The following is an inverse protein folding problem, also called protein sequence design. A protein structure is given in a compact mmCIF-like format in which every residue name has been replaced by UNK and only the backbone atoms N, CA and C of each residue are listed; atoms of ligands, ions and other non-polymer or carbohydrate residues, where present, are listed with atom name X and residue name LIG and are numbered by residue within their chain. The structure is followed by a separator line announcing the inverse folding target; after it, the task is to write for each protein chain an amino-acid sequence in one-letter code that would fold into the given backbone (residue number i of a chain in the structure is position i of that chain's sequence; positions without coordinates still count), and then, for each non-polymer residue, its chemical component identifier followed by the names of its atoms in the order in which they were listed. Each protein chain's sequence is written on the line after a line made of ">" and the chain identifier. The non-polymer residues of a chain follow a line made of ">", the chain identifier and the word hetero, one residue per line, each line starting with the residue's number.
data_IF_064379765851
#
_entry.id   IF_064379765851
#
_cell.length_a   1.000
_cell.length_b   1.000
_cell.length_c   1.000
_cell.angle_alpha   90.00
_cell.angle_beta   90.00
_cell.angle_gamma   90.00
#
_symmetry.space_group_name_H-M   'P 1'
#
loop_
_entity.id
_entity.type
_entity.pdbx_description
1 polymer ?
#
# COMPACT_ATOMS: atom_id res chain seq x y z
N UNK A 1 21.87 -4.86 83.41
CA UNK A 1 21.57 -5.25 82.05
C UNK A 1 21.03 -3.62 81.17
N UNK A 2 22.16 -3.72 80.28
CA UNK A 2 21.09 -1.84 79.33
C UNK A 2 23.08 -1.84 78.16
N UNK A 3 22.65 -2.83 77.02
CA UNK A 3 22.44 -3.00 75.80
C UNK A 3 23.44 -1.77 75.26
N UNK A 4 24.54 -2.37 74.46
CA UNK A 4 25.33 -1.65 73.30
C UNK A 4 23.67 -1.48 71.97
N UNK A 5 23.95 -0.54 71.42
CA UNK A 5 23.43 -0.12 70.24
C UNK A 5 24.57 -0.40 68.83
N UNK A 6 24.42 -1.26 67.94
CA UNK A 6 25.41 -1.28 66.90
C UNK A 6 24.54 -0.15 65.65
N UNK A 7 24.94 0.26 65.34
CA UNK A 7 24.41 1.45 64.20
C UNK A 7 25.03 0.56 62.77
N UNK A 8 23.76 -0.08 62.61
CA UNK A 8 24.02 -1.41 60.90
C UNK A 8 23.74 0.12 59.38
N UNK A 9 25.31 0.29 59.09
CA UNK A 9 24.89 1.73 57.90
C UNK A 9 24.28 0.55 56.84
N UNK A 10 23.35 0.71 56.60
CA UNK A 10 22.64 0.18 55.39
C UNK A 10 22.90 0.93 53.73
N UNK A 11 23.70 0.29 53.01
CA UNK A 11 24.04 0.74 51.76
C UNK A 11 23.32 0.14 50.84
N UNK A 12 22.06 1.15 50.47
CA UNK A 12 21.57 0.69 49.52
C UNK A 12 22.22 0.67 48.02
N UNK A 13 22.73 -0.09 47.21
CA UNK A 13 23.14 -0.19 46.24
C UNK A 13 21.77 -0.11 45.29
N UNK A 14 21.68 0.87 44.53
CA UNK A 14 20.66 1.04 43.38
C UNK A 14 21.46 0.44 42.44
N UNK A 15 20.43 -0.76 41.98
CA UNK A 15 20.80 -1.54 40.58
C UNK A 15 19.66 0.31 39.85
N UNK A 16 20.85 0.50 38.55
CA UNK A 16 19.74 0.99 37.82
C UNK A 16 19.81 0.17 36.69
N UNK A 17 18.30 -0.23 36.68
CA UNK A 17 17.58 -1.39 35.64
C UNK A 17 18.00 -0.58 34.12
N UNK A 18 18.52 -1.41 33.74
CA UNK A 18 19.25 -1.12 32.24
C UNK A 18 17.92 -0.78 31.40
N UNK A 19 18.28 0.03 30.36
CA UNK A 19 16.87 -0.07 29.56
C UNK A 19 17.01 -1.09 29.31
N UNK A 20 15.88 -2.01 28.66
CA UNK A 20 16.28 -3.23 27.92
C UNK A 20 16.48 -3.33 26.44
N UNK A 21 17.46 -3.59 26.12
CA UNK A 21 18.26 -3.30 24.40
C UNK A 21 17.17 -3.64 23.84
N UNK A 22 16.96 -2.55 22.92
CA UNK A 22 15.67 -2.77 21.89
C UNK A 22 15.56 -4.28 21.46
N UNK A 23 14.17 -5.11 20.64
CA UNK A 23 14.40 -6.02 20.19
C UNK A 23 15.06 -5.76 18.76
N UNK A 24 15.87 -6.67 18.53
CA UNK A 24 15.93 -6.78 16.75
C UNK A 24 15.08 -7.60 16.04
N UNK A 25 14.47 -7.44 15.11
CA UNK A 25 13.93 -8.33 14.62
C UNK A 25 14.70 -9.03 13.60
N UNK A 26 14.53 -10.53 13.57
CA UNK A 26 14.74 -10.88 12.49
C UNK A 26 13.82 -12.25 11.79
N UNK A 27 12.76 -12.40 12.50
CA UNK A 27 11.79 -13.29 11.81
C UNK A 27 10.74 -12.62 12.16
N UNK A 28 9.37 -12.27 11.01
CA UNK A 28 8.65 -11.57 11.22
C UNK A 28 7.46 -12.65 10.34
N UNK A 29 6.26 -13.06 11.09
CA UNK A 29 5.19 -13.63 10.55
C UNK A 29 4.06 -12.23 10.05
N UNK A 30 3.36 -12.72 9.07
CA UNK A 30 1.96 -11.71 9.30
C UNK A 30 1.06 -12.46 8.29
N UNK A 31 -0.20 -12.32 8.55
CA UNK A 31 -1.46 -12.60 7.31
C UNK A 31 -2.46 -11.83 8.19
N UNK A 32 -3.88 -12.41 7.46
CA UNK A 32 -5.45 -11.91 7.54
C UNK A 32 -6.17 -13.26 7.49
N UNK A 33 -7.13 -12.82 7.62
CA UNK A 33 -8.63 -13.91 7.42
C UNK A 33 -8.68 -14.94 8.48
N UNK A 34 -9.07 -14.48 9.61
CA UNK A 34 -9.23 -16.31 10.31
C UNK A 34 -10.66 -16.08 10.94
N UNK A 35 -10.97 -17.27 10.45
CA UNK A 35 -12.80 -17.86 11.15
C UNK A 35 -12.31 -18.33 12.29
N UNK A 36 -12.75 -17.70 13.45
CA UNK A 36 -12.94 -18.16 14.78
C UNK A 36 -13.77 -19.37 14.74
N UNK A 37 -14.08 -19.72 14.16
CA UNK A 37 -15.88 -21.19 14.36
C UNK A 37 -15.13 -22.01 13.38
N UNK A 38 -13.90 -21.80 12.57
CA UNK A 38 -13.27 -23.16 11.91
C UNK A 38 -11.65 -23.58 12.33
N UNK A 39 -11.59 -24.78 12.08
CA UNK A 39 -10.39 -24.89 12.78
C UNK A 39 -8.88 -23.77 11.96
N UNK A 40 -8.05 -23.56 13.01
CA UNK A 40 -7.16 -22.75 12.55
C UNK A 40 -5.92 -23.31 13.02
N UNK A 41 -5.32 -24.68 12.20
CA UNK A 41 -4.35 -25.09 12.60
C UNK A 41 -3.08 -24.29 11.91
N UNK A 42 -2.73 -23.99 10.98
CA UNK A 42 -2.25 -22.74 10.92
C UNK A 42 -1.28 -21.92 11.95
N UNK A 43 -2.18 -21.44 12.38
CA UNK A 43 -1.15 -21.04 13.99
C UNK A 43 -0.23 -21.68 14.85
N UNK A 44 -0.74 -23.32 14.92
CA UNK A 44 0.57 -24.28 15.48
C UNK A 44 1.73 -24.01 14.43
N UNK A 45 2.15 -23.92 13.49
CA UNK A 45 2.87 -24.14 12.02
C UNK A 45 3.14 -22.27 12.24
N UNK A 46 2.95 -21.04 12.40
CA UNK A 46 3.29 -20.11 13.11
C UNK A 46 4.09 -20.28 13.85
N UNK A 47 3.48 -20.69 15.03
CA UNK A 47 4.00 -20.65 16.32
C UNK A 47 5.56 -21.95 16.67
N UNK A 48 5.47 -22.85 15.76
CA UNK A 48 6.50 -23.51 15.42
C UNK A 48 7.82 -23.08 14.49
N UNK A 49 7.50 -21.82 14.44
CA UNK A 49 8.41 -21.09 12.91
C UNK A 49 9.23 -19.96 14.26
N UNK A 50 8.42 -19.48 15.09
CA UNK A 50 9.20 -18.83 16.19
C UNK A 50 9.57 -17.32 15.93
N UNK A 51 8.50 -16.90 15.29
CA UNK A 51 8.09 -15.42 14.59
C UNK A 51 8.83 -14.12 15.74
N UNK A 52 9.80 -13.45 15.74
CA UNK A 52 10.31 -12.54 16.68
C UNK A 52 8.74 -11.52 16.77
N UNK A 53 8.04 -11.26 15.91
CA UNK A 53 6.89 -10.32 15.87
C UNK A 53 5.74 -10.83 14.86
N UNK A 54 4.81 -11.40 15.47
CA UNK A 54 3.03 -11.70 14.34
C UNK A 54 2.82 -10.25 14.13
N UNK A 55 2.18 -9.87 12.91
CA UNK A 55 1.54 -8.70 12.79
C UNK A 55 0.25 -9.17 11.76
N UNK A 56 -0.73 -8.83 12.24
CA UNK A 56 -2.07 -9.09 11.74
C UNK A 56 -2.68 -7.83 11.11
N UNK A 57 -3.36 -8.40 10.11
CA UNK A 57 -3.70 -7.44 9.05
C UNK A 57 -5.24 -7.39 8.62
N UNK A 58 -5.92 -7.64 9.47
CA UNK A 58 -6.91 -7.67 9.54
C UNK A 58 -8.02 -8.85 9.56
N UNK A 59 -9.62 -8.78 9.29
CA UNK A 59 -10.02 -10.23 9.80
C UNK A 59 -10.35 -11.14 10.91
N UNK A 60 -9.55 -10.50 11.91
CA UNK A 60 -8.55 -10.86 12.98
C UNK A 60 -9.48 -12.18 13.64
N UNK A 61 -11.32 -11.68 13.24
CA UNK A 61 -12.41 -12.66 13.23
C UNK A 61 -13.46 -12.49 12.42
N UNK A 62 -14.10 -12.92 12.59
CA UNK A 62 -15.83 -12.52 11.89
C UNK A 62 -16.64 -12.56 12.35
N UNK A 63 -17.69 -10.93 12.32
CA UNK A 63 -18.42 -10.78 13.07
C UNK A 63 -19.72 -10.97 12.24
N UNK A 64 -19.81 -11.30 10.71
CA UNK A 64 -20.80 -10.97 9.98
C UNK A 64 -21.61 -12.53 9.08
N UNK A 65 -20.64 -13.46 9.10
CA UNK A 65 -20.53 -14.23 8.32
C UNK A 65 -22.03 -15.38 8.63
N UNK A 66 -22.46 -15.04 9.57
CA UNK A 66 -23.89 -15.34 9.68
C UNK A 66 -24.60 -14.67 9.28
N UNK A 67 -25.59 -14.27 7.95
CA UNK A 67 -26.16 -13.71 7.61
C UNK A 67 -27.57 -13.71 8.34
N UNK A 68 -27.45 -14.14 9.16
CA UNK A 68 -29.40 -14.05 10.26
C UNK A 68 -28.63 -13.56 11.28
N UNK A 69 -27.72 -13.56 11.61
CA UNK A 69 -26.92 -12.83 12.72
C UNK A 69 -27.27 -11.31 12.43
N UNK A 70 -27.84 -10.41 13.43
CA UNK A 70 -27.30 -8.58 13.03
C UNK A 70 -26.18 -8.82 13.98
N UNK A 71 -25.26 -8.02 13.39
CA UNK A 71 -24.00 -7.37 14.37
C UNK A 71 -24.05 -6.41 14.61
N UNK A 72 -23.82 -6.13 16.16
CA UNK A 72 -23.78 -5.74 17.57
C UNK A 72 -22.61 -5.49 17.77
N UNK A 73 -22.06 -3.91 18.77
CA UNK A 73 -20.92 -4.20 19.27
C UNK A 73 -20.78 -5.50 20.08
N UNK A 74 -21.81 -6.39 21.26
CA UNK A 74 -21.59 -7.57 21.68
C UNK A 74 -21.06 -8.38 20.87
N UNK A 75 -21.38 -8.56 19.78
CA UNK A 75 -21.17 -9.73 18.56
C UNK A 75 -19.90 -9.58 18.19
N UNK A 76 -19.58 -8.21 17.91
CA UNK A 76 -17.91 -7.86 17.93
C UNK A 76 -17.14 -8.54 19.28
N UNK A 77 -17.74 -8.10 20.15
CA UNK A 77 -16.50 -8.48 21.67
C UNK A 77 -16.74 -10.07 21.60
N UNK A 78 -17.46 -10.89 21.43
CA UNK A 78 -17.93 -11.89 21.68
C UNK A 78 -17.24 -12.96 20.84
N UNK A 79 -16.91 -12.65 19.54
CA UNK A 79 -15.82 -12.80 18.68
C UNK A 79 -14.85 -12.63 18.97
N UNK A 80 -14.46 -11.86 19.02
CA UNK A 80 -13.10 -11.57 19.33
C UNK A 80 -12.55 -12.59 20.94
N UNK A 81 -13.41 -12.58 21.85
CA UNK A 81 -13.64 -13.72 22.98
C UNK A 81 -13.52 -14.95 22.53
N UNK A 82 -13.93 -15.43 21.43
CA UNK A 82 -13.92 -16.87 20.35
C UNK A 82 -12.44 -16.72 19.97
N UNK A 83 -11.99 -16.05 19.42
CA UNK A 83 -10.79 -15.85 18.64
C UNK A 83 -9.49 -16.50 19.70
N UNK A 84 -9.66 -15.21 20.97
CA UNK A 84 -8.59 -15.42 21.95
C UNK A 84 -8.90 -16.96 22.74
N UNK A 85 -10.26 -17.73 22.14
CA UNK A 85 -10.37 -19.27 22.73
C UNK A 85 -9.63 -20.06 21.83
N UNK A 86 -9.34 -20.18 20.73
CA UNK A 86 -8.67 -21.05 19.68
C UNK A 86 -7.17 -20.91 19.95
N UNK A 87 -7.22 -22.70 20.55
CA UNK A 87 -5.70 -23.03 20.92
C UNK A 87 -4.75 -22.68 20.66
N UNK A 88 -4.31 -22.63 18.99
CA UNK A 88 -3.38 -22.27 18.13
C UNK A 88 -3.15 -20.65 18.33
N UNK A 89 -4.22 -19.95 18.50
CA UNK A 89 -4.18 -18.52 18.79
C UNK A 89 -3.72 -17.91 20.11
N UNK A 90 -4.11 -18.60 21.18
CA UNK A 90 -3.73 -18.04 22.85
C UNK A 90 -2.28 -18.66 22.87
N UNK A 91 -1.60 -20.28 22.00
CA UNK A 91 -0.44 -20.40 21.83
C UNK A 91 0.27 -19.41 21.60
N UNK A 92 0.16 -18.65 20.36
CA UNK A 92 0.68 -17.81 19.63
C UNK A 92 0.82 -16.00 20.36
N UNK A 93 -0.64 -15.86 21.29
CA UNK A 93 -0.17 -14.54 22.01
C UNK A 93 0.27 -14.86 23.00
N UNK A 94 0.40 -15.91 23.82
CA UNK A 94 1.61 -16.28 24.89
C UNK A 94 2.76 -16.71 24.58
N UNK A 95 3.16 -16.61 23.34
CA UNK A 95 4.78 -16.60 22.95
C UNK A 95 4.91 -15.66 22.08
N UNK A 96 4.37 -14.92 20.89
CA UNK A 96 5.53 -13.84 20.45
C UNK A 96 4.97 -12.62 20.54
N UNK A 97 4.90 -11.18 20.70
CA UNK A 97 4.18 -10.03 20.32
C UNK A 97 3.63 -9.93 19.11
N UNK A 98 2.47 -9.30 19.28
CA UNK A 98 1.34 -9.21 18.51
C UNK A 98 1.11 -8.21 18.23
N UNK A 99 1.08 -7.67 17.01
CA UNK A 99 0.55 -6.19 16.65
C UNK A 99 -0.33 -6.20 15.32
N UNK A 100 -1.66 -5.40 15.10
CA UNK A 100 -2.37 -5.43 13.85
C UNK A 100 -3.06 -4.47 13.97
N UNK A 101 -3.94 -4.29 12.54
CA UNK A 101 -5.30 -3.42 12.62
C UNK A 101 -6.13 -4.47 11.98
N UNK A 102 -7.59 -4.11 11.86
CA UNK A 102 -9.20 -4.58 11.20
C UNK A 102 -9.07 -4.79 10.03
N UNK A 103 -9.82 -5.35 9.27
CA UNK A 103 -10.26 -5.02 7.74
C UNK A 103 -11.74 -5.07 7.96
N UNK A 104 -13.15 -5.57 7.40
CA UNK A 104 -13.97 -5.21 7.30
C UNK A 104 -14.88 -6.38 7.78
N UNK A 105 -14.62 -7.38 8.41
CA UNK A 105 -15.26 -8.18 9.27
C UNK A 105 -15.11 -8.08 10.57
N UNK A 106 -13.72 -7.85 10.72
CA UNK A 106 -13.84 -7.73 12.25
C UNK A 106 -14.01 -5.98 12.58
N UNK A 107 -14.17 -5.34 11.75
CA UNK A 107 -14.63 -3.83 11.83
C UNK A 107 -16.55 -3.87 11.73
N UNK A 108 -16.76 -5.17 11.30
CA UNK A 108 -18.31 -5.42 11.50
C UNK A 108 -19.13 -5.98 10.84
N UNK A 109 -18.90 -5.34 9.15
CA UNK A 109 -19.75 -5.50 7.93
C UNK A 109 -18.56 -5.51 6.92
N UNK A 110 -18.81 -6.58 5.90
CA UNK A 110 -18.48 -6.66 4.53
C UNK A 110 -18.40 -5.20 4.09
N UNK A 111 -17.80 -4.78 3.32
CA UNK A 111 -17.14 -3.36 2.38
C UNK A 111 -17.77 -2.44 3.08
N UNK A 112 -17.71 -2.35 4.30
CA UNK A 112 -18.19 -1.50 5.13
C UNK A 112 -16.94 -0.49 5.41
N UNK A 113 -17.41 1.00 5.68
CA UNK A 113 -16.65 2.41 5.90
C UNK A 113 -17.20 2.93 7.00
N UNK A 114 -16.86 4.15 6.60
CA UNK A 114 -18.10 5.64 7.34
C UNK A 114 -18.93 5.48 7.77
N UNK A 115 -19.58 4.73 7.17
CA UNK A 115 -21.41 5.11 7.34
C UNK A 115 -21.60 3.86 8.41
N UNK A 116 -20.28 2.83 8.56
CA UNK A 116 -20.96 2.06 9.70
C UNK A 116 -20.93 2.29 11.05
N UNK A 117 -22.55 2.32 11.64
CA UNK A 117 -22.79 2.80 12.97
C UNK A 117 -22.21 2.23 14.50
N UNK A 118 -21.60 1.15 14.18
CA UNK A 118 -20.75 0.82 15.76
C UNK A 118 -19.52 1.07 15.16
N UNK A 119 -18.45 1.38 14.47
CA UNK A 119 -17.07 1.69 14.53
C UNK A 119 -16.66 2.26 15.38
N UNK A 120 -16.89 3.25 16.72
CA UNK A 120 -16.81 3.43 17.90
C UNK A 120 -16.35 2.28 18.62
N UNK A 121 -17.34 1.81 18.96
CA UNK A 121 -17.58 0.52 19.82
C UNK A 121 -16.54 -0.54 18.99
N UNK A 122 -16.54 -0.66 17.72
CA UNK A 122 -15.86 -1.92 16.95
C UNK A 122 -14.24 -1.52 17.10
N UNK A 123 -13.60 -0.24 17.25
CA UNK A 123 -12.21 0.18 17.74
C UNK A 123 -12.14 -0.41 19.24
N UNK A 124 -13.37 -0.05 19.97
CA UNK A 124 -12.53 -0.57 21.49
C UNK A 124 -12.41 -1.87 21.66
N UNK A 125 -13.57 -2.91 20.79
CA UNK A 125 -13.28 -4.03 21.06
C UNK A 125 -12.32 -4.47 20.19
N UNK A 126 -11.32 -3.76 19.18
CA UNK A 126 -10.25 -4.37 18.43
C UNK A 126 -9.04 -3.93 19.62
N UNK A 127 -8.98 -2.64 20.06
CA UNK A 127 -8.00 -2.18 21.25
C UNK A 127 -7.99 -3.34 22.49
N UNK A 128 -9.21 -3.62 22.81
CA UNK A 128 -9.45 -4.83 24.01
C UNK A 128 -8.51 -6.13 23.15
N UNK A 129 -9.01 -6.45 22.48
CA UNK A 129 -7.99 -7.89 22.07
C UNK A 129 -7.13 -7.88 21.83
N UNK A 130 -6.28 -6.73 22.02
CA UNK A 130 -4.51 -6.38 21.60
C UNK A 130 -4.34 -5.49 23.15
N UNK A 131 -5.13 -5.68 24.03
CA UNK A 131 -4.62 -5.20 24.90
C UNK A 131 -4.44 -4.02 25.26
N UNK A 132 -4.59 -2.96 24.45
CA UNK A 132 -4.14 -1.93 24.16
C UNK A 132 -4.24 -1.10 25.77
N UNK A 133 -3.28 -0.33 26.32
CA UNK A 133 -3.60 0.51 27.64
C UNK A 133 -4.60 1.63 27.56
N UNK A 134 -5.33 1.94 28.68
CA UNK A 134 -6.95 2.54 28.55
C UNK A 134 -6.49 4.27 28.77
N UNK A 135 -5.18 4.13 28.52
CA UNK A 135 -4.69 5.71 28.62
C UNK A 135 -3.64 6.09 26.99
N UNK A 136 -4.22 5.02 26.31
CA UNK A 136 -3.37 4.93 25.07
C UNK A 136 -4.14 6.09 23.97
N UNK A 137 -3.27 6.93 22.98
CA UNK A 137 -3.98 7.60 22.31
C UNK A 137 -5.41 7.23 21.51
N UNK A 138 -5.05 5.72 20.98
CA UNK A 138 -6.15 4.91 20.03
C UNK A 138 -7.17 4.29 20.34
N UNK A 139 -7.25 5.11 22.36
CA UNK A 139 -8.62 4.67 22.82
C UNK A 139 -9.76 5.83 22.48
N UNK A 140 -9.06 7.03 22.33
CA UNK A 140 -9.58 8.46 22.55
C UNK A 140 -9.95 8.85 20.68
N UNK A 141 -8.73 8.88 20.11
CA UNK A 141 -8.45 9.16 18.31
C UNK A 141 -9.44 8.64 17.88
N UNK A 142 -9.81 8.79 16.63
CA UNK A 142 -10.82 8.03 15.64
C UNK A 142 -9.56 7.23 14.38
N UNK A 143 -10.13 5.85 14.66
CA UNK A 143 -9.48 4.69 14.06
C UNK A 143 -8.02 4.28 14.77
N UNK A 144 -7.91 2.75 14.28
CA UNK A 144 -6.87 2.30 15.05
C UNK A 144 -5.68 1.98 14.65
N UNK A 145 -5.19 2.77 13.28
CA UNK A 145 -3.65 3.07 13.15
C UNK A 145 -2.91 3.43 14.18
N UNK A 146 -1.75 2.91 14.01
CA UNK A 146 -0.29 3.12 14.88
C UNK A 146 0.44 2.65 13.90
N UNK A 147 1.93 2.61 15.17
CA UNK A 147 3.23 2.57 14.55
C UNK A 147 4.21 1.95 15.79
N UNK A 148 4.94 1.06 15.55
CA UNK A 148 6.34 0.86 16.34
C UNK A 148 6.95 0.98 15.58
N UNK A 149 8.29 0.83 16.20
CA UNK A 149 9.96 0.54 15.80
C UNK A 149 10.81 -0.53 16.67
N UNK A 150 11.57 -1.22 16.52
CA UNK A 150 11.90 -2.61 16.97
C UNK A 150 13.40 -1.87 16.50
N UNK A 151 14.16 -2.57 16.84
CA UNK A 151 16.02 -2.51 17.07
C UNK A 151 16.81 -1.37 17.36
N UNK A 152 17.71 -0.89 17.22
CA UNK A 152 18.73 -0.19 17.38
C UNK A 152 19.07 0.71 15.98
N UNK A 153 19.68 1.87 15.86
CA UNK A 153 20.04 2.27 14.81
C UNK A 153 20.91 1.28 13.87
N UNK A 154 20.50 1.07 12.64
CA UNK A 154 21.04 0.43 11.86
C UNK A 154 20.41 -0.70 11.66
N UNK A 155 19.79 -0.89 12.63
CA UNK A 155 19.08 -2.54 12.92
C UNK A 155 17.68 -2.33 12.86
N UNK A 156 16.65 -0.94 12.62
CA UNK A 156 15.26 -0.71 12.99
C UNK A 156 14.39 -1.40 11.67
N UNK A 157 13.39 -1.47 12.28
CA UNK A 157 12.12 -2.45 12.16
C UNK A 157 11.10 -1.30 12.43
N UNK A 158 10.62 -0.57 11.13
CA UNK A 158 9.10 0.20 11.74
C UNK A 158 7.79 -0.45 11.27
N UNK A 159 7.34 -0.79 11.89
CA UNK A 159 6.02 -1.75 11.86
C UNK A 159 4.80 -0.40 11.46
N UNK A 160 4.35 0.17 10.63
CA UNK A 160 2.90 1.15 10.36
C UNK A 160 1.78 0.35 9.88
N UNK A 161 0.82 0.00 10.83
CA UNK A 161 -0.15 -0.35 10.28
C UNK A 161 -1.50 0.67 10.45
N UNK A 162 -1.97 0.83 9.00
CA UNK A 162 -3.17 1.90 8.42
C UNK A 162 -4.54 0.95 8.90
N UNK A 163 -5.62 2.18 8.84
CA UNK A 163 -6.55 1.94 9.40
C UNK A 163 -7.50 2.16 7.85
N UNK A 164 -7.71 1.44 6.68
CA UNK A 164 -8.60 1.51 6.11
C UNK A 164 -9.78 1.12 5.91
N UNK A 165 -10.77 1.81 7.28
CA UNK A 165 -12.10 1.35 6.85
C UNK A 165 -12.66 2.22 8.20
N UNK A 166 -12.12 3.28 8.96
CA UNK A 166 -12.69 3.78 9.64
C UNK A 166 -13.05 5.17 9.23
N UNK A 167 -12.31 5.42 8.46
CA UNK A 167 -12.71 6.84 7.72
C UNK A 167 -12.68 7.08 6.18
N UNK A 168 -13.02 5.64 5.68
CA UNK A 168 -13.10 5.16 4.22
C UNK A 168 -14.62 5.71 3.56
N UNK A 169 -14.73 6.36 2.61
CA UNK A 169 -15.65 6.67 1.79
C UNK A 169 -15.93 5.52 0.78
N UNK A 170 -17.55 5.78 1.08
CA UNK A 170 -18.58 4.18 0.52
C UNK A 170 -17.60 3.98 -0.97
N UNK A 171 -17.53 2.63 -1.22
CA UNK A 171 -16.94 1.70 -2.08
C UNK A 171 -18.41 1.84 -3.36
N UNK A 172 -17.62 2.22 -4.30
CA UNK A 172 -18.66 2.04 -5.80
C UNK A 172 -18.76 1.14 -6.33
N UNK A 173 -20.09 0.11 -6.17
CA UNK A 173 -19.98 -0.76 -7.06
C UNK A 173 -21.09 -1.02 -8.07
N UNK A 174 -20.32 -1.69 -9.06
CA UNK A 174 -21.19 -2.19 -10.56
C UNK A 174 -22.46 -2.88 -10.42
N UNK A 175 -23.11 -3.07 -10.94
CA UNK A 175 -24.43 -4.18 -10.78
C UNK A 175 -23.82 -5.61 -11.01
N UNK A 176 -24.44 -6.16 -9.42
CA UNK A 176 -24.23 -7.80 -9.97
C UNK A 176 -24.50 -8.47 -11.04
N UNK A 177 -23.46 -8.74 -11.53
CA UNK A 177 -23.11 -9.95 -12.57
C UNK A 177 -23.61 -11.39 -12.37
N UNK A 178 -24.87 -11.66 -12.82
CA UNK A 178 -25.10 -13.14 -12.22
C UNK A 178 -24.15 -14.65 -12.53
N UNK A 179 -23.05 -13.85 -13.69
CA UNK A 179 -22.70 -14.70 -14.17
C UNK A 179 -21.11 -15.32 -13.71
N UNK A 180 -20.56 -14.03 -13.07
CA UNK A 180 -19.41 -14.33 -12.01
C UNK A 180 -19.85 -14.60 -10.93
N UNK A 181 -21.41 -14.05 -10.67
CA UNK A 181 -21.55 -13.79 -9.17
C UNK A 181 -20.78 -12.76 -8.58
N UNK A 182 -20.40 -11.56 -8.95
CA UNK A 182 -19.71 -10.61 -8.44
C UNK A 182 -20.30 -9.23 -8.75
N UNK A 183 -20.75 -8.09 -7.74
CA UNK A 183 -20.52 -6.81 -7.83
C UNK A 183 -19.29 -6.35 -7.75
N UNK A 184 -18.40 -6.31 -8.95
CA UNK A 184 -17.21 -5.28 -9.23
C UNK A 184 -17.13 -4.05 -8.30
N UNK A 185 -16.01 -3.91 -7.29
CA UNK A 185 -15.85 -2.72 -7.05
C UNK A 185 -14.99 -1.53 -8.34
N UNK A 186 -15.83 -0.56 -8.11
CA UNK A 186 -15.72 0.49 -9.47
C UNK A 186 -14.70 1.69 -8.84
N UNK A 187 -13.60 2.28 -9.64
CA UNK A 187 -12.99 3.62 -8.96
C UNK A 187 -14.04 4.27 -9.06
N UNK A 188 -13.86 5.17 -7.42
CA UNK A 188 -14.25 6.43 -7.09
C UNK A 188 -13.38 7.68 -7.01
N UNK A 189 -13.29 8.01 -8.03
CA UNK A 189 -12.96 9.61 -8.97
C UNK A 189 -13.44 10.87 -7.88
N UNK A 190 -14.05 10.95 -6.92
CA UNK A 190 -14.72 12.05 -6.71
C UNK A 190 -13.32 12.48 -5.61
N UNK A 191 -13.63 14.15 -5.18
CA UNK A 191 -12.06 14.57 -5.22
C UNK A 191 -11.93 14.65 -3.36
N UNK A 192 -13.17 14.05 -2.67
CA UNK A 192 -13.33 13.75 -1.20
C UNK A 192 -13.27 12.63 -0.43
N UNK A 193 -12.68 11.65 -1.89
CA UNK A 193 -13.30 10.35 -1.59
C UNK A 193 -11.57 9.94 -0.44
N UNK A 194 -11.80 9.24 0.55
CA UNK A 194 -10.61 8.96 1.09
C UNK A 194 -10.54 7.47 1.92
N UNK A 195 -9.69 6.73 1.91
CA UNK A 195 -9.28 5.65 2.77
C UNK A 195 -8.90 5.79 4.41
N UNK A 196 -7.52 6.83 4.31
CA UNK A 196 -7.28 7.06 5.49
C UNK A 196 -7.73 8.31 6.26
N UNK A 197 -8.60 9.26 5.77
CA UNK A 197 -8.80 10.26 6.29
C UNK A 197 -7.85 11.50 6.63
N UNK A 198 -7.80 12.75 6.83
CA UNK A 198 -7.21 13.94 6.92
C UNK A 198 -5.95 13.59 7.95
N UNK A 199 -6.86 13.26 9.27
CA UNK A 199 -5.87 12.97 10.70
C UNK A 199 -4.59 11.87 10.16
N UNK A 200 -5.40 10.77 10.12
CA UNK A 200 -4.42 9.67 9.83
C UNK A 200 -3.33 9.79 8.59
N UNK A 201 -3.50 10.78 7.79
CA UNK A 201 -2.92 11.23 6.42
C UNK A 201 -1.90 11.92 7.02
N UNK A 202 -2.06 12.93 8.11
CA UNK A 202 -1.13 14.03 8.95
C UNK A 202 -0.34 13.27 9.75
N UNK A 203 -0.88 11.91 10.60
CA UNK A 203 -0.30 10.60 11.07
C UNK A 203 1.01 10.35 10.15
N UNK A 204 0.53 9.54 9.34
CA UNK A 204 1.54 8.89 8.39
C UNK A 204 2.15 9.64 7.82
N UNK A 205 2.30 11.13 7.44
CA UNK A 205 3.64 11.89 7.14
C UNK A 205 4.56 12.02 8.19
N UNK A 206 3.86 11.50 9.28
CA UNK A 206 4.62 12.42 10.33
C UNK A 206 5.97 11.11 10.82
N UNK A 207 5.31 9.75 10.93
CA UNK A 207 5.75 8.24 10.92
C UNK A 207 6.50 8.04 9.88
N UNK A 208 6.71 8.27 8.57
CA UNK A 208 7.19 8.47 7.76
C UNK A 208 8.88 8.75 7.72
N UNK A 209 8.75 10.25 8.27
CA UNK A 209 9.82 10.93 8.82
C UNK A 209 10.77 10.27 9.91
N UNK A 210 10.07 9.40 10.85
CA UNK A 210 10.75 8.87 11.50
C UNK A 210 12.09 7.35 11.38
N UNK A 211 13.28 7.85 11.87
CA UNK A 211 14.03 6.96 11.07
C UNK A 211 13.87 5.57 10.87
N UNK A 212 14.38 4.52 10.42
CA UNK A 212 14.29 3.19 10.29
C UNK A 212 15.00 2.63 8.72
N UNK A 213 14.92 1.40 8.98
CA UNK A 213 15.91 0.85 8.22
C UNK A 213 14.65 -0.34 6.90
N UNK A 214 14.47 -0.55 7.79
CA UNK A 214 12.94 -1.27 7.25
C UNK A 214 11.72 -0.53 7.46
N UNK A 215 10.62 -0.39 6.62
CA UNK A 215 9.16 0.01 7.01
C UNK A 215 8.26 -1.16 6.32
N UNK A 216 7.71 -1.71 7.58
CA UNK A 216 6.34 -2.56 6.89
C UNK A 216 5.41 -1.41 6.63
N UNK A 217 4.81 -1.45 6.16
CA UNK A 217 3.83 -0.92 5.37
C UNK A 217 2.19 -1.71 6.02
N UNK A 218 1.65 -2.17 6.50
CA UNK A 218 0.78 -3.03 7.13
C UNK A 218 -0.43 -2.25 6.55
N UNK A 219 -1.66 -3.15 5.60
CA UNK A 219 -3.06 -2.60 5.08
C UNK A 219 -3.88 -3.39 4.73
N UNK A 220 -5.05 -3.51 4.94
CA UNK A 220 -5.87 -4.46 5.10
C UNK A 220 -6.36 -4.85 3.97
N UNK A 221 -6.63 -4.39 2.80
CA UNK A 221 -6.51 -4.30 1.44
C UNK A 221 -5.07 -4.14 0.17
N UNK A 222 -5.37 -5.05 -0.77
CA UNK A 222 -3.98 -4.83 -1.51
C UNK A 222 -3.67 -3.27 -2.05
N UNK A 223 -2.32 -2.69 -2.14
CA UNK A 223 -2.21 -1.43 -2.23
C UNK A 223 -1.82 -1.63 -3.89
N UNK A 224 -1.24 -2.32 -4.43
CA UNK A 224 -0.27 -2.67 -5.52
C UNK A 224 -0.83 -2.55 -6.93
N UNK A 225 -2.37 -3.69 -6.33
CA UNK A 225 -3.09 -4.66 -7.58
C UNK A 225 -4.18 -3.65 -8.33
N UNK A 226 -3.88 -3.61 -9.34
CA UNK A 226 -5.36 -2.77 -10.23
C UNK A 226 -6.29 -3.42 -10.93
N UNK A 227 -6.43 -5.29 -10.94
CA UNK A 227 -7.01 -5.52 -12.00
C UNK A 227 -8.33 -6.55 -11.57
N UNK A 228 -8.14 -7.08 -10.33
CA UNK A 228 -9.33 -8.00 -9.55
C UNK A 228 -10.10 -7.21 -9.31
N UNK A 229 -11.74 -7.72 -8.92
CA UNK A 229 -12.90 -6.63 -9.41
C UNK A 229 -13.20 -6.71 -7.80
N UNK A 230 -12.56 -6.62 -6.89
CA UNK A 230 -12.94 -6.67 -5.41
C UNK A 230 -11.83 -5.17 -4.76
N UNK A 231 -12.20 -4.75 -3.80
CA UNK A 231 -11.60 -4.06 -3.09
C UNK A 231 -10.24 -4.13 -2.98
N UNK A 232 -9.58 -2.69 -3.07
CA UNK A 232 -8.10 -2.39 -3.16
C UNK A 232 -8.54 -1.04 -3.01
N UNK A 233 -6.91 -0.57 -3.33
CA UNK A 233 -6.89 1.10 -3.03
C UNK A 233 -6.80 1.95 -4.07
N UNK A 234 -6.48 0.83 -5.51
CA UNK A 234 -7.33 1.28 -6.77
C UNK A 234 -8.66 1.75 -6.78
N UNK A 235 -9.34 1.18 -5.89
CA UNK A 235 -10.48 1.78 -5.70
C UNK A 235 -10.70 3.43 -5.48
N UNK A 236 -9.87 3.96 -4.98
CA UNK A 236 -10.10 5.08 -4.71
C UNK A 236 -8.49 5.77 -5.44
N UNK A 237 -8.43 5.68 -6.52
CA UNK A 237 -7.22 6.33 -7.21
C UNK A 237 -6.48 7.52 -7.01
N UNK A 238 -6.88 8.67 -6.22
CA UNK A 238 -6.46 9.40 -5.76
C UNK A 238 -5.47 9.37 -4.56
N UNK A 239 -6.17 8.27 -3.70
CA UNK A 239 -5.68 8.32 -2.36
C UNK A 239 -4.61 7.35 -2.64
N UNK A 240 -4.25 6.24 -3.55
CA UNK A 240 -3.44 5.59 -3.78
C UNK A 240 -2.25 6.59 -4.14
N UNK A 241 -2.46 7.37 -5.10
CA UNK A 241 -1.18 8.38 -5.83
C UNK A 241 -0.48 9.12 -4.85
N UNK A 242 -1.40 9.45 -3.47
CA UNK A 242 -1.57 10.38 -2.27
C UNK A 242 -0.04 9.70 -1.79
N UNK A 243 -0.64 8.45 -1.31
CA UNK A 243 0.23 7.68 -0.74
C UNK A 243 1.93 7.40 -1.21
N UNK A 244 1.92 7.34 -2.82
CA UNK A 244 3.14 6.71 -3.27
C UNK A 244 3.84 8.53 -3.41
N UNK A 245 2.88 9.51 -3.35
CA UNK A 245 3.87 11.05 -3.62
C UNK A 245 4.20 11.55 -2.00
N UNK A 246 3.44 10.67 -1.03
CA UNK A 246 4.09 11.15 0.56
C UNK A 246 5.43 10.09 0.32
N UNK A 247 5.29 8.57 0.04
CA UNK A 247 6.38 8.12 0.20
C UNK A 247 7.84 8.54 -0.32
N UNK A 248 7.23 9.15 -1.50
CA UNK A 248 8.74 10.06 -2.42
C UNK A 248 9.21 10.71 -2.07
N UNK A 249 8.26 11.62 -1.08
CA UNK A 249 8.67 13.28 -0.77
C UNK A 249 9.23 12.93 0.98
N UNK A 250 8.89 12.10 1.32
CA UNK A 250 9.42 11.59 2.80
C UNK A 250 10.72 11.42 2.81
N UNK A 251 10.75 10.62 1.23
CA UNK A 251 12.14 10.06 1.05
C UNK A 251 11.78 8.72 1.78
N UNK A 252 10.79 8.12 2.27
CA UNK A 252 10.99 7.13 2.86
C UNK A 252 11.68 5.54 1.93
N UNK A 253 12.53 5.13 2.61
CA UNK A 253 13.44 3.79 2.27
C UNK A 253 13.03 2.35 2.98
N UNK A 254 13.01 1.33 2.41
CA UNK A 254 13.25 0.05 3.03
C UNK A 254 11.51 -0.43 2.87
N UNK A 255 10.62 0.33 1.97
CA UNK A 255 9.16 0.12 2.45
C UNK A 255 8.78 -1.14 1.60
N UNK A 256 8.00 -2.23 2.66
CA UNK A 256 7.74 -3.23 1.84
C UNK A 256 6.00 -3.28 2.38
N UNK A 257 5.42 -3.31 1.50
CA UNK A 257 3.66 -3.46 1.82
C UNK A 257 3.87 -4.90 2.04
N UNK A 258 2.65 -5.43 2.85
CA UNK A 258 1.99 -6.14 3.47
C UNK A 258 0.34 -6.29 3.57
N UNK A 259 -0.39 -6.83 2.77
CA UNK A 259 -1.57 -6.66 2.69
C UNK A 259 -2.79 -8.23 2.79
N UNK A 260 -3.86 -7.79 3.10
CA UNK A 260 -4.98 -9.05 3.27
C UNK A 260 -6.12 -8.96 2.31
N UNK A 261 -7.23 -9.19 3.14
CA UNK A 261 -8.89 -9.33 2.18
C UNK A 261 -9.12 -10.69 1.35
N UNK A 262 -7.68 -10.88 0.54
CA UNK A 262 -8.26 -11.73 -0.72
C UNK A 262 -8.48 -13.05 -0.73
N UNK A 263 -8.55 -13.95 0.12
CA UNK A 263 -8.59 -14.85 0.78
C UNK A 263 -7.64 -16.06 -0.42
N UNK A 264 -6.69 -15.57 -0.56
CA UNK A 264 -5.23 -15.83 -1.17
C UNK A 264 -4.14 -15.39 -0.87
N UNK A 265 -3.10 -15.47 -1.24
CA UNK A 265 -2.04 -15.31 -1.36
C UNK A 265 -0.96 -14.80 -2.57
N UNK A 266 -0.30 -13.70 -2.50
CA UNK A 266 0.00 -13.09 -3.89
C UNK A 266 1.61 -11.99 -3.57
N UNK A 267 1.74 -11.95 -4.51
CA UNK A 267 3.22 -10.71 -4.65
C UNK A 267 3.12 -10.07 -5.33
N UNK A 268 2.96 -9.06 -5.42
CA UNK A 268 2.93 -7.68 -6.34
C UNK A 268 3.94 -7.21 -6.39
N UNK A 269 4.41 -6.42 -7.21
CA UNK A 269 5.77 -5.74 -8.09
C UNK A 269 5.43 -4.49 -8.51
N UNK A 270 5.38 -2.94 -8.16
CA UNK A 270 5.26 -2.03 -9.21
C UNK A 270 6.85 -1.14 -9.04
N UNK A 271 7.01 -1.17 -10.21
CA UNK A 271 8.71 -0.80 -10.55
C UNK A 271 8.46 0.89 -10.45
N UNK A 272 7.40 1.66 -11.16
CA UNK A 272 7.33 2.90 -11.62
C UNK A 272 6.72 3.81 -10.61
N UNK A 273 5.70 3.75 -9.95
CA UNK A 273 5.06 4.85 -8.84
C UNK A 273 6.12 5.54 -7.74
N UNK A 274 7.26 5.17 -7.31
CA UNK A 274 8.19 5.44 -6.66
C UNK A 274 9.71 5.10 -7.19
N UNK A 275 10.28 5.54 -5.93
CA UNK A 275 11.84 5.82 -6.30
C UNK A 275 13.02 4.31 -6.43
N UNK A 276 12.50 3.24 -6.32
CA UNK A 276 12.67 1.85 -6.42
C UNK A 276 11.58 0.90 -6.28
N UNK A 277 11.54 -0.12 -6.70
CA UNK A 277 10.49 -1.25 -6.56
C UNK A 277 9.26 -1.83 -4.83
N UNK A 278 8.20 -1.14 -5.20
CA UNK A 278 7.61 -1.32 -4.01
C UNK A 278 7.06 -2.53 -4.35
N UNK A 279 7.16 -3.38 -3.05
CA UNK A 279 6.34 -4.95 -3.19
C UNK A 279 5.20 -5.02 -2.48
N UNK A 280 4.37 -5.52 -2.61
CA UNK A 280 3.34 -5.74 -2.11
C UNK A 280 2.37 -7.34 -1.73
N UNK A 281 2.73 -7.85 -0.67
CA UNK A 281 2.92 -8.76 -0.42
C UNK A 281 1.47 -9.84 0.43
N UNK A 282 0.10 -9.34 -0.70
CA UNK A 282 -0.53 -10.83 0.35
C UNK A 282 -0.55 -11.62 0.93
N UNK A 283 -1.32 -11.44 2.24
CA UNK A 283 -1.11 -13.02 2.64
C UNK A 283 -2.71 -13.03 3.20
N UNK A 284 -3.56 -13.82 3.21
CA UNK A 284 -4.72 -13.60 3.33
C UNK A 284 -5.37 -15.27 2.84
N UNK A 285 -5.79 -15.25 4.25
CA UNK A 285 -6.47 -17.09 4.41
C UNK A 285 -5.65 -17.62 5.40
N UNK A 286 -5.71 -17.26 6.69
CA UNK A 286 -5.50 -18.21 7.46
C UNK A 286 -6.15 -19.27 7.92
N UNK A 287 -7.85 -19.49 7.10
CA UNK A 287 -8.42 -20.46 7.22
C UNK A 287 -9.51 -19.81 5.91
N UNK A 288 -9.43 -18.81 5.27
CA UNK A 288 -10.41 -18.58 3.82
C UNK A 288 -9.92 -19.00 2.95
N UNK A 289 -8.47 -19.25 2.40
CA UNK A 289 -8.43 -19.71 1.79
C UNK A 289 -8.77 -20.72 0.53
N UNK A 290 -9.06 -20.70 -0.33
CA UNK A 290 -9.83 -21.66 -1.58
C UNK A 290 -9.14 -22.92 -1.09
N UNK A 291 -9.44 -23.90 -0.98
CA UNK A 291 -9.50 -25.14 -0.85
C UNK A 291 -8.88 -26.10 -1.95
N UNK A 292 -9.54 -25.89 -2.75
CA UNK A 292 -9.49 -26.64 -4.28
C UNK A 292 -8.51 -25.24 -5.13
N UNK A 293 -8.23 -25.59 -6.08
CA UNK A 293 -6.91 -24.86 -7.35
C UNK A 293 -8.23 -23.98 -7.66
N UNK A 294 -7.92 -22.75 -7.71
CA UNK A 294 -8.55 -21.70 -8.92
C UNK A 294 -7.60 -20.64 -9.64
N UNK A 295 -8.09 -20.43 -10.51
CA UNK A 295 -7.49 -19.67 -11.11
C UNK A 295 -6.97 -18.13 -10.49
N UNK A 296 -5.01 -18.12 -10.90
CA UNK A 296 -5.34 -16.47 -9.52
C UNK A 296 -5.97 -15.23 -10.62
N UNK A 297 -6.62 -14.67 -9.60
CA UNK A 297 -7.62 -13.12 -10.27
C UNK A 297 -6.56 -12.36 -10.97
N UNK A 298 -7.23 -11.80 -11.88
CA UNK A 298 -6.53 -10.54 -12.94
C UNK A 298 -5.12 -9.81 -11.93
N UNK A 299 -3.69 -9.46 -12.22
CA UNK A 299 -2.96 -8.84 -11.97
C UNK A 299 -2.29 -8.51 -12.84
N UNK A 300 -2.06 -8.03 -13.31
CA UNK A 300 -0.95 -7.25 -14.17
C UNK A 300 0.44 -7.28 -13.51
N UNK A 301 0.55 -7.09 -12.09
CA UNK A 301 1.90 -6.51 -11.93
C UNK A 301 2.14 -7.88 -10.69
N UNK A 302 1.55 -8.60 -11.07
CA UNK A 302 1.88 -10.35 -9.81
C UNK A 302 3.33 -10.58 -10.80
N UNK A 303 4.16 -11.07 -9.66
CA UNK A 303 5.37 -11.31 -9.52
C UNK A 303 4.96 -13.34 -9.12
N UNK A 304 4.29 -13.35 -7.76
CA UNK A 304 3.89 -14.41 -7.43
C UNK A 304 2.82 -14.71 -6.92
N UNK A 305 2.40 -16.08 -6.93
CA UNK A 305 0.67 -16.38 -6.54
C UNK A 305 0.59 -17.73 -5.81
N UNK A 306 -0.32 -17.94 -4.86
CA UNK A 306 -0.54 -19.28 -4.19
C UNK A 306 -2.05 -18.98 -4.49
N UNK A 307 -2.43 -19.40 -5.14
CA UNK A 307 -4.05 -19.73 -5.72
C UNK A 307 -4.95 -20.44 -4.82
N UNK A 308 -4.44 -21.45 -4.00
CA UNK A 308 -5.54 -22.06 -3.32
C UNK A 308 -4.50 -22.42 -1.92
N UNK A 309 -5.45 -23.11 -1.18
CA UNK A 309 -4.80 -23.53 0.34
C UNK A 309 -4.53 -22.09 1.30
N UNK A 310 -4.35 -22.56 2.61
CA UNK A 310 -4.38 -21.37 3.47
C UNK A 310 -2.60 -21.19 3.77
N UNK A 311 -2.59 -19.68 4.12
CA UNK A 311 -0.88 -19.06 3.98
C UNK A 311 -0.88 -18.42 5.00
N UNK A 312 0.35 -18.06 5.00
CA UNK A 312 0.94 -16.88 6.41
C UNK A 312 2.21 -16.28 5.41
N UNK A 313 2.65 -15.14 5.56
CA UNK A 313 3.62 -14.19 4.98
C UNK A 313 4.92 -14.46 6.29
N UNK A 314 6.24 -14.91 5.52
CA UNK A 314 7.11 -14.64 6.60
C UNK A 314 8.58 -14.21 5.86
N UNK A 315 8.56 -13.13 7.14
CA UNK A 315 9.38 -12.62 6.95
C UNK A 315 11.07 -12.58 7.66
N UNK A 316 12.22 -12.58 6.76
CA UNK A 316 13.54 -13.24 7.55
C UNK A 316 14.34 -11.85 6.89
N UNK A 317 14.95 -11.49 7.59
CA UNK A 317 15.92 -10.41 7.84
C UNK A 317 17.49 -10.57 8.69
N UNK A 318 18.74 -10.56 7.59
CA UNK A 318 19.75 -10.62 8.10
C UNK A 318 20.57 -9.61 7.67
N UNK A 319 21.07 -9.55 8.86
CA UNK A 319 22.15 -7.92 9.59
C UNK A 319 23.44 -8.28 9.59
N UNK A 320 23.98 -9.34 9.11
CA UNK A 320 25.05 -9.83 9.53
C UNK A 320 25.93 -9.05 8.43
N UNK A 321 25.34 -8.49 7.58
CA UNK A 321 26.66 -7.95 6.31
C UNK A 321 26.07 -6.04 6.02
N UNK A 322 26.95 -5.19 5.73
CA UNK A 322 26.87 -4.32 5.47
C UNK A 322 25.88 -3.78 4.50
N UNK A 323 24.94 -4.50 3.73
CA UNK A 323 23.73 -4.46 2.67
C UNK A 323 23.01 -5.74 3.62
N UNK A 324 22.17 -5.37 4.58
CA UNK A 324 21.11 -6.56 5.08
C UNK A 324 20.55 -7.13 4.10
N UNK A 325 19.94 -7.76 3.94
CA UNK A 325 19.30 -8.90 2.89
C UNK A 325 17.91 -9.17 3.79
N UNK A 326 16.73 -8.89 2.98
CA UNK A 326 15.25 -8.81 3.84
C UNK A 326 14.72 -9.74 2.84
N UNK A 327 14.72 -10.90 3.22
CA UNK A 327 14.05 -12.34 2.41
C UNK A 327 12.44 -12.46 2.84
N UNK A 328 11.38 -12.31 1.72
CA UNK A 328 9.93 -12.15 2.33
C UNK A 328 9.11 -13.59 1.27
N UNK A 329 9.00 -14.65 2.27
CA UNK A 329 8.04 -15.90 1.71
C UNK A 329 6.65 -15.94 2.00
N UNK A 330 6.01 -16.14 1.61
CA UNK A 330 4.71 -17.20 0.86
C UNK A 330 4.64 -18.16 2.05
N UNK A 331 4.06 -19.12 2.83
CA UNK A 331 4.17 -20.27 3.23
C UNK A 331 2.63 -20.51 3.49
N UNK A 332 2.42 -21.72 3.19
CA UNK A 332 1.50 -22.81 3.21
C UNK A 332 1.26 -23.34 5.15
N UNK A 333 0.02 -23.49 4.69
CA UNK A 333 -0.68 -24.64 6.01
C UNK A 333 0.26 -25.24 7.31
N UNK A 334 1.36 -25.95 6.26
CA UNK A 334 2.40 -27.06 6.87
C UNK A 334 3.93 -26.25 7.21
N UNK A 335 3.82 -24.84 6.50
CA UNK A 335 4.86 -24.24 6.69
C UNK A 335 6.10 -23.96 5.43
N UNK A 336 5.62 -24.90 4.75
CA UNK A 336 6.68 -24.92 3.22
C UNK A 336 6.09 -23.54 2.45
N UNK A 337 7.64 -22.61 1.90
CA UNK A 337 7.58 -22.01 1.06
C UNK A 337 7.29 -22.22 -0.24
N UNK A 338 5.94 -21.80 -0.55
CA UNK A 338 5.10 -21.33 -1.90
C UNK A 338 5.88 -21.20 -2.85
N UNK A 339 6.23 -19.54 -2.56
CA UNK A 339 6.54 -18.21 -3.55
C UNK A 339 7.42 -16.97 -2.18
N UNK A 340 8.13 -16.20 -3.02
CA UNK A 340 9.12 -15.64 -2.42
C UNK A 340 9.68 -14.37 -3.02
N UNK A 341 10.98 -13.60 -2.30
CA UNK A 341 11.47 -12.84 -3.07
C UNK A 341 12.91 -13.13 -1.97
N UNK A 342 13.94 -12.34 -2.34
CA UNK A 342 14.82 -11.81 -1.83
C UNK A 342 15.50 -10.55 -2.22
N UNK A 343 15.79 -9.86 -1.39
CA UNK A 343 16.58 -8.33 -1.90
C UNK A 343 17.33 -7.69 -0.71
N UNK A 344 18.18 -6.83 -1.19
CA UNK A 344 18.86 -5.84 0.02
C UNK A 344 18.49 -4.56 -0.26
N UNK A 345 18.91 -4.66 1.00
CA UNK A 345 18.56 -3.44 1.58
C UNK A 345 18.47 -1.90 0.74
N UNK A 346 19.78 -1.98 0.33
CA UNK A 346 20.05 -0.80 -0.93
C UNK A 346 19.37 -0.80 -1.96
N UNK A 347 18.65 -1.97 -2.43
CA UNK A 347 17.43 -2.01 -3.83
C UNK A 347 16.45 -1.08 -3.44
N UNK A 348 15.87 -1.54 -1.81
CA UNK A 348 14.90 -0.40 -1.50
C UNK A 348 15.65 1.42 -1.01
N UNK A 349 16.30 1.20 -1.74
CA UNK A 349 16.57 2.78 -1.46
C UNK A 349 16.33 3.65 -2.58
N UNK A 350 15.58 4.71 -2.52
CA UNK A 350 15.57 5.15 -4.08
C UNK A 350 16.74 5.58 -4.45
N UNK A 351 17.30 5.54 -5.67
CA UNK A 351 18.66 6.01 -6.69
C UNK A 351 18.89 7.72 -6.78
N UNK A 352 17.90 7.87 -5.83
CA UNK A 352 18.13 9.98 -6.09
C UNK A 352 17.41 10.14 -7.30
N UNK A 353 17.17 9.28 -8.00
CA UNK A 353 17.11 9.22 -9.38
C UNK A 353 15.79 8.82 -10.05
N UNK A 354 14.83 8.10 -8.84
CA UNK A 354 13.45 7.49 -9.05
C UNK A 354 12.83 8.45 -8.36
N UNK A 355 13.02 10.36 -9.20
CA UNK A 355 11.79 10.89 -8.83
C UNK A 355 10.47 10.28 -9.85
N UNK A 356 9.55 9.27 -9.46
CA UNK A 356 8.20 10.10 -9.57
C UNK A 356 7.83 11.30 -8.65
N UNK A 357 7.99 12.30 -9.73
CA UNK A 357 7.66 13.64 -9.21
C UNK A 357 6.12 13.49 -8.73
N UNK A 358 5.92 14.13 -7.48
CA UNK A 358 4.87 14.39 -7.01
C UNK A 358 4.04 14.68 -8.33
N UNK A 359 3.18 15.27 -9.04
CA UNK A 359 2.57 16.20 -10.17
C UNK A 359 2.63 17.35 -8.87
N UNK A 360 3.43 17.71 -8.67
CA UNK A 360 3.80 19.30 -8.50
C UNK A 360 3.84 19.53 -10.23
N UNK A 361 2.74 20.05 -10.51
CA UNK A 361 2.77 20.77 -11.83
C UNK A 361 4.38 21.34 -11.85
N UNK A 362 4.87 20.87 -12.56
CA UNK A 362 6.79 21.02 -12.69
C UNK A 362 5.98 22.47 -13.73
N UNK A 363 7.13 23.28 -12.10
CA UNK A 363 6.53 25.21 -12.85
C UNK A 363 7.37 25.07 -14.17
N UNK A 364 6.57 25.42 -15.11
CA UNK A 364 6.96 25.18 -16.42
C UNK A 364 7.40 26.60 -16.39
N UNK A 365 8.85 27.39 -17.42
CA UNK A 365 9.05 28.17 -17.40
C UNK A 365 7.67 29.56 -18.26
N UNK A 366 8.12 30.24 -17.64
CA UNK A 366 7.21 31.44 -17.72
C UNK A 366 6.81 31.81 -19.51
N UNK A 367 5.34 31.69 -19.54
CA UNK A 367 4.71 31.48 -21.09
C UNK A 367 4.95 30.10 -21.79
N UNK A 368 5.23 29.03 -20.95
CA UNK A 368 4.90 27.68 -21.42
C UNK A 368 3.64 26.93 -20.44
N UNK A 369 2.76 26.22 -21.50
CA UNK A 369 1.45 25.94 -20.86
C UNK A 369 1.42 24.35 -20.70
N UNK A 370 0.65 24.06 -19.79
CA UNK A 370 0.86 22.01 -19.76
C UNK A 370 -0.55 22.24 -20.91
N UNK A 371 -0.42 20.74 -21.38
CA UNK A 371 -1.59 19.94 -22.29
C UNK A 371 -2.58 20.46 -21.71
N UNK A 372 -2.93 20.62 -20.18
CA UNK A 372 -4.88 20.78 -20.22
C UNK A 372 -4.90 22.19 -20.00
N UNK A 373 -3.82 22.93 -19.65
CA UNK A 373 -4.01 24.78 -20.05
C UNK A 373 -4.05 24.47 -21.26
N UNK A 374 -2.93 24.22 -22.33
CA UNK A 374 -3.07 24.50 -23.75
C UNK A 374 -4.54 24.00 -24.40
N UNK A 375 -5.25 22.96 -24.04
CA UNK A 375 -6.42 21.93 -24.69
C UNK A 375 -7.29 23.38 -24.25
N UNK A 376 -7.29 24.16 -23.44
CA UNK A 376 -8.22 25.46 -23.60
C UNK A 376 -7.95 26.64 -24.50
N UNK A 377 -6.90 26.70 -25.38
CA UNK A 377 -7.03 27.66 -25.82
C UNK A 377 -7.08 27.63 -27.50
N UNK A 378 -7.72 26.90 -27.45
CA UNK A 378 -8.09 26.71 -28.92
C UNK A 378 -8.54 27.44 -30.38
N UNK A 379 -7.27 27.63 -31.25
CA UNK A 379 -7.23 28.79 -32.42
C UNK A 379 -6.10 29.86 -31.47
N UNK A 380 -5.37 29.68 -30.15
CA UNK A 380 -4.23 30.87 -30.16
C UNK A 380 -2.74 29.86 -30.67
N UNK A 381 -2.03 30.63 -30.37
CA UNK A 381 -0.51 30.10 -31.16
C UNK A 381 0.01 30.09 -29.48
N UNK A 382 0.22 29.15 -28.49
CA UNK A 382 1.03 28.67 -27.50
C UNK A 382 2.05 28.02 -27.58
N UNK A 383 2.98 27.65 -26.56
CA UNK A 383 3.74 26.61 -26.02
C UNK A 383 3.96 25.73 -25.09
N UNK A 384 3.50 24.48 -25.35
CA UNK A 384 3.76 23.25 -24.51
C UNK A 384 4.42 22.53 -24.06
N UNK A 385 5.10 21.86 -23.11
CA UNK A 385 6.21 20.82 -22.68
C UNK A 385 5.17 20.24 -21.90
N UNK A 386 5.48 18.60 -22.20
CA UNK A 386 5.25 17.78 -21.44
C UNK A 386 6.27 16.84 -21.67
N UNK A 387 6.17 15.22 -21.13
CA UNK A 387 6.68 14.34 -21.52
C UNK A 387 5.96 13.23 -22.27
N UNK A 388 6.40 12.76 -23.42
CA UNK A 388 5.62 12.14 -24.66
C UNK A 388 5.46 10.88 -24.08
N UNK A 389 3.94 10.49 -23.62
CA UNK A 389 3.85 8.92 -23.13
C UNK A 389 3.74 7.59 -24.70
N UNK A 390 3.85 8.12 -25.43
CA UNK A 390 2.99 7.31 -27.18
C UNK A 390 3.78 8.63 -28.04
N UNK A 391 4.21 7.58 -28.99
CA UNK A 391 4.09 8.19 -30.19
C UNK A 391 3.16 7.51 -31.40
N UNK A 392 1.70 8.43 -32.22
CA UNK A 392 1.04 7.39 -32.97
C UNK A 392 1.33 8.43 -34.59
N UNK A 393 0.19 7.78 -35.20
CA UNK A 393 0.10 8.26 -36.93
C UNK A 393 1.22 7.13 -37.79
N UNK A 394 0.93 7.54 -38.87
CA UNK A 394 1.90 7.02 -40.40
C UNK A 394 2.24 8.24 -40.92
N UNK A 395 1.56 9.13 -41.43
CA UNK A 395 2.20 10.44 -41.90
C UNK A 395 2.40 11.77 -41.53
N UNK A 396 1.68 11.73 -40.34
CA UNK A 396 1.82 12.66 -39.57
C UNK A 396 2.15 12.04 -38.17
N UNK A 397 2.59 12.14 -37.23
CA UNK A 397 3.53 12.02 -36.16
C UNK A 397 2.95 12.69 -34.89
N UNK A 398 1.74 12.05 -33.91
CA UNK A 398 0.90 12.52 -32.88
C UNK A 398 1.98 12.43 -31.51
N UNK A 399 2.98 12.87 -30.88
CA UNK A 399 3.04 12.97 -29.69
C UNK A 399 1.80 13.01 -28.70
N UNK A 400 1.52 11.84 -27.82
CA UNK A 400 0.40 11.97 -26.75
C UNK A 400 1.13 12.16 -25.90
N UNK A 401 0.38 12.56 -25.29
CA UNK A 401 0.33 12.70 -23.39
C UNK A 401 0.07 11.30 -22.34
N UNK A 402 -0.82 10.63 -23.28
CA UNK A 402 -1.27 9.40 -22.91
C UNK A 402 -0.48 8.22 -24.00
N UNK A 403 -0.50 6.80 -23.41
CA UNK A 403 0.03 5.26 -24.04
C UNK A 403 -1.50 5.04 -24.68
N UNK A 404 -2.72 5.05 -24.43
CA UNK A 404 -4.18 5.04 -24.92
C UNK A 404 -3.88 6.37 -25.65
N UNK A 405 -4.14 7.17 -26.63
CA UNK A 405 -3.89 7.76 -27.84
C UNK A 405 -5.53 8.29 -27.43
N UNK A 406 -6.40 7.23 -27.43
CA UNK A 406 -8.01 7.12 -27.35
C UNK A 406 -8.42 7.79 -26.18
N UNK A 407 -7.56 8.32 -24.75
CA UNK A 407 -8.17 7.99 -23.46
C UNK A 407 -8.83 9.80 -23.41
N UNK A 408 -9.82 9.59 -22.89
CA UNK A 408 -10.26 10.98 -23.12
C UNK A 408 -9.77 12.66 -22.89
N UNK A 409 -8.33 12.21 -21.81
CA UNK A 409 -7.78 13.18 -21.22
C UNK A 409 -6.72 13.50 -22.34
N UNK A 410 -6.44 12.79 -23.19
CA UNK A 410 -4.91 12.86 -24.24
C UNK A 410 -5.00 14.07 -25.08
N UNK A 411 -3.72 14.48 -25.04
CA UNK A 411 -3.52 15.61 -26.02
C UNK A 411 -2.08 15.41 -26.37
N UNK A 412 -2.35 15.70 -27.58
CA UNK A 412 -1.11 15.35 -28.84
C UNK A 412 -0.84 17.11 -29.35
N UNK A 413 0.90 16.50 -29.70
CA UNK A 413 1.54 17.42 -30.44
C UNK A 413 1.71 17.07 -31.66
N UNK A 414 1.15 17.51 -32.81
CA UNK A 414 0.93 17.00 -34.11
C UNK A 414 1.92 17.36 -34.92
N UNK A 415 3.08 16.86 -35.40
CA UNK A 415 3.95 17.32 -36.42
C UNK A 415 3.62 16.68 -37.94
N UNK A 416 2.89 17.69 -38.63
CA UNK A 416 2.69 17.48 -40.25
C UNK A 416 4.03 16.56 -40.95
N UNK A 417 3.68 16.17 -41.95
CA UNK A 417 4.82 15.00 -43.06
C UNK A 417 5.92 15.99 -43.30
N UNK A 418 4.83 17.51 -43.52
CA UNK A 418 5.86 18.69 -44.21
C UNK A 418 6.98 19.15 -43.55
N UNK A 419 6.99 19.07 -41.99
CA UNK A 419 7.35 19.69 -41.26
C UNK A 419 8.43 18.82 -40.34
N UNK A 420 8.32 17.16 -41.01
CA UNK A 420 9.30 16.51 -40.33
C UNK A 420 10.51 16.75 -41.33
N UNK A 421 11.40 17.50 -41.04
CA UNK A 421 12.68 17.76 -41.87
C UNK A 421 13.71 17.87 -41.00
N UNK A 422 15.09 17.81 -41.28
CA UNK A 422 16.14 18.02 -40.86
C UNK A 422 16.13 17.20 -39.94
N UNK A 423 16.44 16.81 -38.75
CA UNK A 423 16.57 16.37 -37.54
C UNK A 423 15.41 15.55 -37.87
N UNK A 424 14.43 15.79 -38.13
CA UNK A 424 12.87 15.27 -37.75
C UNK A 424 12.69 14.17 -38.41
N UNK A 425 13.01 14.27 -39.86
CA UNK A 425 13.06 13.30 -41.13
C UNK A 425 13.30 11.52 -40.70
N UNK A 426 13.57 11.52 -39.81
CA UNK A 426 13.58 9.91 -39.37
C UNK A 426 12.91 9.88 -37.66
N UNK A 427 12.04 10.76 -37.31
CA UNK A 427 11.56 11.11 -36.04
C UNK A 427 10.92 10.22 -36.11
N UNK A 428 10.48 9.13 -34.68
CA UNK A 428 9.51 8.32 -34.55
C UNK A 428 9.45 8.00 -33.04
N UNK A 429 9.28 6.81 -32.73
CA UNK A 429 8.60 6.36 -31.30
C UNK A 429 9.79 6.45 -30.30
N UNK A 430 11.44 5.92 -30.49
CA UNK A 430 12.69 6.00 -30.37
C UNK A 430 13.32 7.05 -30.25
N UNK A 431 12.51 8.48 -31.20
CA UNK A 431 13.00 9.74 -31.13
C UNK A 431 12.13 10.41 -29.47
N UNK A 432 11.27 10.09 -29.34
CA UNK A 432 10.06 11.05 -28.67
C UNK A 432 10.08 10.51 -27.46
N UNK A 433 9.59 8.57 -27.24
CA UNK A 433 8.84 8.64 -26.52
C UNK A 433 9.45 8.17 -24.73
N UNK A 434 9.25 8.92 -23.69
CA UNK A 434 9.79 9.19 -22.53
C UNK A 434 10.65 10.19 -22.34
N UNK A 435 10.86 11.79 -23.33
CA UNK A 435 11.54 12.69 -23.53
C UNK A 435 10.65 13.49 -23.48
N UNK A 436 11.10 14.62 -22.86
CA UNK A 436 10.61 16.11 -22.35
C UNK A 436 10.48 17.00 -23.89
N UNK A 437 9.36 17.20 -24.07
CA UNK A 437 9.61 18.31 -25.35
C UNK A 437 8.61 19.12 -24.73
N UNK A 438 9.33 20.07 -25.98
CA UNK A 438 8.37 21.98 -26.01
C UNK A 438 8.34 22.20 -27.36
N UNK A 439 7.20 22.34 -27.64
CA UNK A 439 6.64 22.60 -29.33
C UNK A 439 5.63 24.12 -29.08
N UNK A 440 6.04 24.88 -30.15
CA UNK A 440 5.62 26.02 -30.50
C UNK A 440 4.31 25.54 -31.60
N UNK A 441 2.94 26.14 -31.49
CA UNK A 441 2.54 25.90 -32.50
C UNK A 441 0.69 26.06 -32.03
N UNK A 442 0.24 26.26 -33.02
CA UNK A 442 -1.28 26.87 -33.09
C UNK A 442 -2.35 25.34 -32.44
N UNK A 443 -3.25 25.89 -31.71
CA UNK A 443 -4.36 24.64 -30.99
C UNK A 443 -5.55 24.41 -31.98
N UNK A 444 -5.60 23.27 -32.25
CA UNK A 444 -6.99 22.81 -33.51
C UNK A 444 -7.54 22.18 -32.98
N UNK A 445 -8.89 22.00 -33.64
CA UNK A 445 -9.71 20.72 -32.94
C UNK A 445 -9.61 19.71 -34.11
N UNK A 446 -9.66 18.41 -34.08
CA UNK A 446 -9.45 17.26 -34.69
C UNK A 446 -10.55 16.78 -33.94
N UNK A 447 -12.19 16.01 -34.63
CA UNK A 447 -13.20 15.80 -34.32
C UNK A 447 -13.48 15.60 -32.99
N UNK A 448 -13.66 16.96 -32.72
CA UNK A 448 -13.79 17.28 -31.08
C UNK A 448 -12.28 17.33 -29.95
N UNK A 449 -11.41 16.79 -30.97
CA UNK A 449 -10.25 16.75 -29.78
C UNK A 449 -9.05 18.17 -30.15
N UNK A 450 -9.22 18.93 -29.19
CA UNK A 450 -7.62 19.75 -29.02
C UNK A 450 -6.18 19.15 -29.33
N UNK A 451 -5.49 19.78 -30.35
CA UNK A 451 -4.39 19.36 -30.43
C UNK A 451 -3.39 20.64 -30.96
N UNK A 452 -2.35 20.35 -30.36
CA UNK A 452 -1.10 21.18 -31.51
C UNK A 452 -0.14 21.11 -32.44
N UNK A 453 -0.80 21.91 -33.65
CA UNK A 453 -0.02 21.73 -34.66
C UNK A 453 1.25 22.28 -34.83
N UNK A 454 2.28 21.78 -35.04
CA UNK A 454 3.86 22.62 -35.36
C UNK A 454 3.67 23.10 -36.98
N UNK A 455 4.02 24.26 -37.09
CA UNK A 455 4.17 25.13 -38.14
C UNK A 455 5.16 24.97 -39.02
N UNK A 456 6.45 24.42 -37.56
CA UNK A 456 7.87 24.92 -38.46
C UNK A 456 8.83 23.84 -37.76
N UNK A 457 9.77 23.43 -38.26
CA UNK A 457 10.20 22.07 -37.14
C UNK A 457 11.23 22.44 -36.17
N UNK A 458 11.55 23.86 -36.30
CA UNK A 458 12.41 24.40 -35.25
C UNK A 458 11.54 24.97 -33.81
N UNK A 459 10.16 25.00 -34.35
CA UNK A 459 9.29 24.88 -32.76
C UNK A 459 8.70 24.03 -32.36
N UNK A 460 9.64 22.53 -32.25
CA UNK A 460 9.97 21.91 -31.35
C UNK A 460 11.40 21.40 -31.37
N UNK A 461 11.49 21.05 -29.93
CA UNK A 461 12.83 20.51 -29.12
C UNK A 461 12.78 19.54 -28.05
N UNK A 462 13.48 18.75 -28.19
CA UNK A 462 13.51 17.46 -26.92
C UNK A 462 14.36 18.68 -25.63
N UNK A 463 13.58 18.91 -24.51
CA UNK A 463 14.40 19.68 -23.50
C UNK A 463 15.36 18.53 -22.81
N UNK A 464 16.36 18.88 -23.03
CA UNK A 464 17.12 17.64 -21.95
C UNK A 464 17.13 18.30 -20.14
N UNK A 465 16.69 17.75 -19.47
CA UNK A 465 16.87 17.53 -18.09
C UNK A 465 17.82 18.23 -17.28
#
# INVERSE_FOLDING_TARGET
>A
MRRLLLALALVVLATTARADDPKVLTKIAFGSCADQDKPLPIFDTIAAAKPDLLILLGDNMYADLDRKLKVTPDVIRDKYKLMEKVPGFAKLKATCPMVGTWDDHDYGKNDAGVEWEHKDEAQQALLDFFGVAKDDPRRTRKGVYHAEIYGPPGKRVQVILLDTRYFRSPIKKAPFDPKTRIAACLPNTDPDATFLGAEQWKWLEEQLKKPAEVRLLASSIQLVSDDHPFEKWANIPKEREKLHALLNSTKATGVIVLSGDRHLAEISLDTKSIGYPLYDVTSSGFNQGSKNWRAPEANSKRLAAMPFGDNFGFITIDWSGDDPRVAVQIRDEDGDATGGFKVRLSTLKGTGTGAATPVAEEKLPDGVLSPAAAAKKVGEKVTVQYTVASVGGKANLYLNTNKDFRAKDNFAVVLPTKVQTGKWEKAGADTFVGKTVRATGTIKLNKESPQLEVADPADLEIVEK
#
